data_IF_428422100976
#
_entry.id   IF_428422100976
#
_cell.length_a   1.000
_cell.length_b   1.000
_cell.length_c   1.000
_cell.angle_alpha   90.00
_cell.angle_beta   90.00
_cell.angle_gamma   90.00
#
_symmetry.space_group_name_H-M   'P 1'
#
loop_
_entity.id
_entity.type
_entity.pdbx_description
1 polymer ?
#
# COMPACT_ATOMS: atom_id res chain seq x y z
N UNK A 1 -10.75 19.26 15.58
CA UNK A 1 -10.01 18.96 13.99
C UNK A 1 -10.38 17.44 13.87
N UNK A 2 -10.25 17.71 12.63
CA UNK A 2 -10.53 15.47 11.90
C UNK A 2 -9.30 15.18 11.88
N UNK A 3 -8.72 13.76 12.34
CA UNK A 3 -7.49 13.17 11.82
C UNK A 3 -7.06 13.60 10.60
N UNK A 4 -6.03 13.69 10.41
CA UNK A 4 -5.40 13.39 8.97
C UNK A 4 -5.29 12.19 8.47
N UNK A 5 -5.52 12.28 7.20
CA UNK A 5 -5.32 10.59 6.67
C UNK A 5 -4.42 10.52 6.15
N UNK A 6 -3.35 9.03 6.24
CA UNK A 6 -2.41 8.95 6.03
C UNK A 6 -2.15 7.85 5.25
N UNK A 7 -1.57 7.15 4.86
CA UNK A 7 -1.01 6.09 3.61
C UNK A 7 0.07 5.76 4.15
N UNK A 8 0.30 4.09 4.00
CA UNK A 8 1.47 3.86 4.02
C UNK A 8 1.52 2.45 3.06
N UNK A 9 2.65 2.42 2.39
CA UNK A 9 2.67 1.44 1.46
C UNK A 9 4.36 0.72 1.91
N UNK A 10 4.33 -0.29 1.90
CA UNK A 10 6.12 -1.61 1.86
C UNK A 10 5.64 -2.60 1.34
N UNK A 11 7.09 -2.48 0.65
CA UNK A 11 7.39 -3.47 -0.22
C UNK A 11 8.85 -4.42 -0.12
N UNK A 12 8.84 -5.35 0.63
CA UNK A 12 10.16 -6.10 1.05
C UNK A 12 10.41 -7.42 -0.15
N UNK A 13 11.47 -7.64 -0.71
CA UNK A 13 11.22 -8.18 -2.08
C UNK A 13 13.15 -8.94 -1.52
N UNK A 14 12.48 -10.58 -1.72
CA UNK A 14 13.96 -11.38 -0.97
C UNK A 14 14.09 -12.27 -2.17
N UNK A 15 15.37 -12.95 -2.79
CA UNK A 15 15.71 -13.70 -3.44
C UNK A 15 14.45 -14.90 -3.38
N UNK A 16 13.81 -15.25 -2.06
CA UNK A 16 12.77 -16.21 -1.99
C UNK A 16 11.46 -15.81 -2.08
N UNK A 17 10.72 -14.60 -1.53
CA UNK A 17 9.67 -14.47 -1.62
C UNK A 17 9.86 -12.53 -1.64
N UNK A 18 8.27 -12.20 -1.29
CA UNK A 18 8.17 -10.48 -1.35
C UNK A 18 7.12 -9.95 -0.45
N UNK A 19 7.00 -9.74 0.14
CA UNK A 19 5.85 -9.01 0.75
C UNK A 19 5.63 -7.37 0.46
N UNK A 20 3.93 -7.77 0.98
CA UNK A 20 3.25 -5.89 0.35
C UNK A 20 2.37 -5.72 1.33
N UNK A 21 2.64 -4.30 2.13
CA UNK A 21 1.88 -4.02 3.30
C UNK A 21 1.52 -2.49 2.94
N UNK A 22 -0.35 -2.71 2.90
CA UNK A 22 -0.74 -1.29 2.44
C UNK A 22 -1.61 -1.38 4.08
N UNK A 23 -1.66 0.77 4.48
CA UNK A 23 -2.01 0.60 5.24
C UNK A 23 -2.65 2.01 5.19
N UNK A 24 -3.98 2.07 5.50
CA UNK A 24 -4.47 3.32 5.91
C UNK A 24 -4.72 3.80 7.12
N UNK A 25 -4.49 5.20 7.37
CA UNK A 25 -5.15 5.18 9.18
C UNK A 25 -5.28 6.66 8.97
N UNK A 26 -6.36 7.00 9.75
CA UNK A 26 -6.82 8.72 10.44
C UNK A 26 -7.15 8.75 11.57
N UNK A 27 -5.98 9.88 11.92
CA UNK A 27 -5.66 10.06 12.99
C UNK A 27 -4.64 8.15 13.92
N UNK A 28 -5.44 8.40 15.15
CA UNK A 28 -5.08 6.78 15.65
C UNK A 28 -5.34 5.49 15.33
N UNK A 29 -6.16 5.76 14.19
CA UNK A 29 -7.45 4.49 13.45
C UNK A 29 -6.71 4.15 12.43
N UNK A 30 -7.17 2.46 12.31
CA UNK A 30 -6.48 1.85 11.06
C UNK A 30 -7.49 1.56 10.47
N UNK A 31 -7.73 2.19 9.23
CA UNK A 31 -8.96 1.93 8.52
C UNK A 31 -8.94 0.96 7.49
N UNK A 32 -7.61 0.60 7.17
CA UNK A 32 -6.92 -0.12 6.07
C UNK A 32 -5.47 -0.98 6.72
N UNK A 33 -5.66 -2.24 7.03
CA UNK A 33 -4.24 -2.75 7.14
C UNK A 33 -3.93 -3.91 6.56
N UNK A 34 -3.55 -4.49 5.18
CA UNK A 34 -3.47 -5.45 4.32
C UNK A 34 -1.98 -6.08 4.55
N UNK A 35 -1.72 -7.04 4.26
CA UNK A 35 -0.60 -7.70 3.78
C UNK A 35 -0.61 -8.63 3.10
N UNK A 36 0.51 -8.69 1.98
CA UNK A 36 0.17 -10.19 0.87
C UNK A 36 1.69 -10.48 1.41
N UNK A 37 1.97 -11.62 0.70
CA UNK A 37 2.58 -12.60 1.32
C UNK A 37 3.03 -13.37 -0.18
N UNK A 38 3.97 -13.64 -1.45
CA UNK A 38 4.11 -13.85 -2.33
C UNK A 38 5.16 -15.12 -2.27
N UNK A 39 5.10 -16.03 -2.84
CA UNK A 39 6.24 -17.24 -2.75
C UNK A 39 7.36 -17.26 -3.40
N UNK A 40 7.27 -15.71 -4.36
CA UNK A 40 8.79 -15.40 -5.58
C UNK A 40 8.72 -13.86 -5.24
N UNK A 41 10.07 -13.66 -5.15
CA UNK A 41 10.11 -12.32 -5.43
C UNK A 41 9.40 -11.51 -6.89
N UNK A 42 9.05 -10.54 -6.05
CA UNK A 42 8.52 -9.48 -7.07
C UNK A 42 9.62 -8.94 -8.08
N UNK A 43 9.34 -8.89 -9.39
CA UNK A 43 10.10 -8.08 -10.50
C UNK A 43 9.92 -6.81 -10.29
N UNK A 44 10.92 -5.68 -10.68
CA UNK A 44 10.92 -4.22 -10.17
C UNK A 44 9.52 -3.70 -11.19
N UNK A 45 9.13 -4.70 -12.50
CA UNK A 45 8.22 -4.06 -12.95
C UNK A 45 6.78 -4.44 -11.91
N UNK A 46 6.52 -5.72 -11.16
CA UNK A 46 5.47 -5.93 -10.51
C UNK A 46 5.61 -5.03 -9.25
N UNK A 47 6.91 -4.39 -8.79
CA UNK A 47 6.72 -3.60 -8.23
C UNK A 47 6.04 -2.67 -8.02
N UNK A 48 6.51 -1.94 -9.28
CA UNK A 48 6.17 -0.23 -10.08
C UNK A 48 4.47 -0.02 -9.83
N UNK A 49 4.24 -1.72 -10.66
CA UNK A 49 2.66 -1.70 -10.93
C UNK A 49 2.17 -1.87 -9.68
N UNK A 50 2.51 -2.27 -8.20
CA UNK A 50 2.03 -2.54 -7.12
C UNK A 50 1.74 -0.85 -6.61
N UNK A 51 3.05 0.18 -6.82
CA UNK A 51 2.94 1.15 -6.06
C UNK A 51 1.84 2.10 -6.60
N UNK A 52 1.74 1.87 -8.25
CA UNK A 52 0.93 2.80 -8.50
C UNK A 52 0.04 2.69 -9.04
N UNK A 53 -0.56 1.36 -8.46
CA UNK A 53 -2.06 1.01 -7.93
C UNK A 53 -2.25 1.83 -6.77
N UNK A 54 -1.55 1.34 -5.94
CA UNK A 54 -1.84 2.17 -4.68
C UNK A 54 -2.15 3.53 -4.70
N UNK A 55 -1.21 4.52 -5.15
CA UNK A 55 -1.42 5.56 -5.66
C UNK A 55 -2.56 6.08 -6.27
N UNK A 56 -2.90 5.94 -7.10
CA UNK A 56 -4.05 5.65 -8.03
C UNK A 56 -5.13 5.42 -7.13
N UNK A 57 -5.27 4.57 -6.18
CA UNK A 57 -6.26 4.48 -5.92
C UNK A 57 -6.58 5.68 -4.49
N UNK A 58 -5.57 5.86 -3.88
CA UNK A 58 -5.49 7.44 -2.73
C UNK A 58 -5.89 8.18 -3.80
N UNK A 59 -5.37 8.42 -5.01
CA UNK A 59 -5.67 9.67 -5.73
C UNK A 59 -7.61 9.54 -6.05
N UNK A 60 -7.94 8.56 -6.25
CA UNK A 60 -9.32 8.65 -6.70
C UNK A 60 -10.22 8.59 -5.80
N UNK A 61 -9.57 7.97 -4.09
CA UNK A 61 -10.42 8.53 -2.91
C UNK A 61 -10.80 9.57 -2.45
N UNK A 62 -8.93 10.75 -2.82
CA UNK A 62 -9.16 12.00 -2.51
C UNK A 62 -10.30 12.87 -3.46
N UNK A 63 -10.16 11.89 -4.42
CA UNK A 63 -10.84 13.24 -5.23
C UNK A 63 -12.55 13.07 -5.48
N UNK A 64 -13.02 11.82 -4.13
CA UNK A 64 -14.47 11.68 -4.18
C UNK A 64 -15.02 13.19 -3.56
N UNK A 65 -16.21 13.53 -4.25
CA UNK A 65 -16.56 14.51 -3.93
C UNK A 65 -17.93 14.41 -2.87
#
# INVERSE_FOLDING_TARGET
TQGKKEWFMRVEVTPENSVVVRQEKEGERYLLDESEMHDRAMTPAEVDVAIADFVNSVKTRQKVK
#
